data_IF_462988487976
#
_entry.id   IF_462988487976
#
_cell.length_a   1.000
_cell.length_b   1.000
_cell.length_c   1.000
_cell.angle_alpha   90.00
_cell.angle_beta   90.00
_cell.angle_gamma   90.00
#
_symmetry.space_group_name_H-M   'P 1'
#
loop_
_entity.id
_entity.type
_entity.pdbx_description
1 polymer ?
#
# COMPACT_ATOMS: atom_id res chain seq x y z
N UNK A 1 -24.95 -2.90 -3.71
CA UNK A 1 -24.21 -4.46 -4.14
C UNK A 1 -22.69 -4.39 -3.62
N UNK A 2 -22.37 -5.60 -3.29
CA UNK A 2 -20.64 -6.18 -2.91
C UNK A 2 -19.92 -6.26 -3.88
N UNK A 3 -19.09 -5.21 -3.85
CA UNK A 3 -17.67 -5.18 -4.88
C UNK A 3 -17.54 -6.19 -5.49
N UNK A 4 -17.42 -7.43 -4.73
CA UNK A 4 -16.85 -8.69 -4.86
C UNK A 4 -17.52 -9.51 -5.82
N UNK A 5 -19.08 -9.45 -5.56
CA UNK A 5 -19.82 -10.17 -6.57
C UNK A 5 -19.89 -9.56 -7.96
N UNK A 6 -19.41 -8.56 -7.93
CA UNK A 6 -19.39 -8.26 -9.89
C UNK A 6 -18.00 -8.76 -9.90
N UNK A 7 -17.00 -9.04 -9.47
CA UNK A 7 -15.60 -9.91 -9.71
C UNK A 7 -15.79 -11.29 -10.05
N UNK A 8 -16.79 -11.93 -9.11
CA UNK A 8 -16.88 -13.57 -9.13
C UNK A 8 -17.54 -13.41 -9.79
N UNK A 9 -19.10 -12.98 -10.31
CA UNK A 9 -20.13 -13.14 -10.68
C UNK A 9 -19.35 -14.10 -12.68
N UNK A 10 -18.86 -13.40 -13.18
CA UNK A 10 -18.45 -14.14 -14.46
C UNK A 10 -17.90 -15.96 -14.25
N UNK A 11 -17.08 -15.58 -13.55
CA UNK A 11 -16.43 -17.35 -12.77
C UNK A 11 -17.43 -18.89 -12.26
N UNK A 12 -18.58 -18.25 -11.78
CA UNK A 12 -19.50 -19.29 -11.29
C UNK A 12 -19.84 -20.35 -11.98
N UNK A 13 -20.01 -19.87 -13.62
CA UNK A 13 -20.32 -21.62 -14.35
C UNK A 13 -19.18 -22.35 -14.96
N UNK A 14 -18.33 -21.85 -14.28
CA UNK A 14 -16.91 -22.87 -14.48
C UNK A 14 -16.81 -23.41 -13.27
N UNK A 15 -16.42 -22.76 -12.05
CA UNK A 15 -16.74 -23.36 -10.79
C UNK A 15 -17.50 -24.64 -10.50
N UNK A 16 -19.04 -24.38 -11.08
CA UNK A 16 -20.12 -25.42 -11.32
C UNK A 16 -19.85 -26.29 -12.38
N UNK A 17 -19.25 -26.18 -13.12
CA UNK A 17 -18.68 -27.24 -14.26
C UNK A 17 -18.35 -28.04 -13.77
N UNK A 18 -16.84 -27.54 -13.10
CA UNK A 18 -15.80 -28.59 -12.28
C UNK A 18 -16.11 -29.12 -11.49
N UNK A 19 -16.96 -28.47 -10.22
CA UNK A 19 -17.75 -29.45 -9.46
C UNK A 19 -18.52 -30.61 -9.46
N UNK A 20 -19.62 -30.38 -10.50
CA UNK A 20 -20.08 -31.04 -11.10
C UNK A 20 -20.20 -33.01 -10.52
N UNK A 21 -19.31 -33.39 -11.62
CA UNK A 21 -18.50 -34.73 -11.45
C UNK A 21 -18.10 -34.99 -9.75
N UNK A 22 -17.86 -34.42 -8.85
CA UNK A 22 -17.93 -34.95 -7.57
C UNK A 22 -18.81 -35.12 -6.66
N UNK A 23 -19.67 -34.60 -7.06
CA UNK A 23 -21.39 -34.74 -6.40
C UNK A 23 -21.97 -35.90 -6.94
N UNK A 24 -21.86 -36.19 -8.02
CA UNK A 24 -22.41 -36.99 -8.66
C UNK A 24 -21.88 -39.07 -8.45
N UNK A 25 -21.06 -38.99 -8.33
CA UNK A 25 -19.98 -40.22 -8.65
C UNK A 25 -20.58 -41.80 -7.79
N UNK A 26 -20.80 -41.38 -6.34
CA UNK A 26 -21.38 -42.38 -5.41
C UNK A 26 -23.42 -42.64 -4.77
N UNK A 27 -23.70 -41.84 -5.50
CA UNK A 27 -24.84 -41.44 -4.83
C UNK A 27 -26.16 -42.89 -4.64
N UNK A 28 -25.93 -43.40 -3.63
CA UNK A 28 -27.13 -44.87 -3.82
C UNK A 28 -28.90 -44.12 -3.22
N UNK A 29 -29.40 -44.49 -4.13
CA UNK A 29 -31.26 -43.04 -4.21
C UNK A 29 -31.61 -43.23 -2.75
N UNK A 30 -31.30 -44.10 -1.70
CA UNK A 30 -32.08 -43.85 -0.08
C UNK A 30 -31.07 -42.64 0.35
N UNK A 31 -30.01 -42.15 0.01
CA UNK A 31 -29.57 -41.42 0.40
C UNK A 31 -29.32 -39.37 0.25
N UNK A 32 -29.92 -40.01 -0.81
CA UNK A 32 -29.83 -38.37 -1.82
C UNK A 32 -30.83 -37.58 -1.23
N UNK A 33 -31.88 -37.73 -0.26
CA UNK A 33 -32.26 -36.68 0.50
C UNK A 33 -30.94 -35.83 1.57
N UNK A 34 -30.74 -36.68 2.26
CA UNK A 34 -29.39 -36.62 3.02
C UNK A 34 -28.31 -35.81 2.56
N UNK A 35 -27.85 -36.49 1.70
CA UNK A 35 -26.57 -35.54 0.78
C UNK A 35 -27.40 -34.18 -0.01
N UNK A 36 -28.58 -34.19 -0.13
CA UNK A 36 -29.37 -32.72 -0.61
C UNK A 36 -28.71 -31.78 0.98
N UNK A 37 -29.66 -32.50 1.79
CA UNK A 37 -29.43 -31.63 3.02
C UNK A 37 -27.72 -30.90 3.23
N UNK A 38 -26.87 -31.91 3.27
CA UNK A 38 -25.63 -31.57 3.50
C UNK A 38 -24.94 -30.95 2.84
N UNK A 39 -25.31 -31.17 1.74
CA UNK A 39 -25.07 -30.01 0.32
C UNK A 39 -25.80 -28.54 0.58
N UNK A 40 -27.07 -28.25 1.33
CA UNK A 40 -27.17 -27.09 1.21
C UNK A 40 -26.93 -26.89 2.55
N UNK A 41 -26.53 -26.86 3.50
CA UNK A 41 -25.96 -26.70 4.63
C UNK A 41 -24.45 -26.24 4.97
N UNK A 42 -23.73 -27.06 3.54
CA UNK A 42 -22.56 -26.59 3.31
C UNK A 42 -22.72 -25.51 2.63
N UNK A 43 -23.64 -25.20 1.40
CA UNK A 43 -23.89 -24.18 0.41
C UNK A 43 -23.65 -22.99 1.45
N UNK A 44 -24.91 -22.97 2.79
CA UNK A 44 -24.89 -21.83 3.37
C UNK A 44 -23.80 -21.47 4.36
N UNK A 45 -23.08 -22.79 4.72
CA UNK A 45 -22.26 -22.44 5.60
C UNK A 45 -20.84 -21.46 4.45
N UNK A 46 -21.13 -21.73 3.23
CA UNK A 46 -19.48 -21.40 2.42
C UNK A 46 -20.43 -19.62 2.04
N UNK A 47 -21.31 -19.83 1.45
CA UNK A 47 -21.58 -18.27 1.63
C UNK A 47 -21.74 -17.27 2.90
N UNK A 48 -21.91 -17.86 3.95
CA UNK A 48 -21.12 -16.91 5.32
C UNK A 48 -19.79 -16.87 5.04
N UNK A 49 -19.45 -17.52 5.10
CA UNK A 49 -17.87 -17.74 5.22
C UNK A 49 -16.91 -17.01 3.75
N UNK A 50 -17.38 -16.82 2.73
CA UNK A 50 -17.29 -15.95 1.81
C UNK A 50 -17.75 -14.22 1.81
N UNK A 51 -19.21 -14.40 2.44
CA UNK A 51 -19.25 -12.96 3.10
C UNK A 51 -18.51 -12.06 3.96
N UNK A 52 -18.12 -12.84 5.35
CA UNK A 52 -17.22 -12.62 5.92
C UNK A 52 -15.93 -12.60 5.53
N UNK A 53 -14.91 -13.24 4.79
CA UNK A 53 -13.84 -13.61 3.90
C UNK A 53 -14.03 -11.59 2.95
N UNK A 54 -14.81 -11.95 2.22
CA UNK A 54 -14.80 -10.66 1.75
C UNK A 54 -15.23 -9.25 2.65
N UNK A 55 -15.82 -8.88 3.76
CA UNK A 55 -15.94 -8.17 4.11
C UNK A 55 -14.46 -7.78 5.18
N UNK A 56 -13.39 -8.99 5.49
CA UNK A 56 -12.00 -8.66 6.23
C UNK A 56 -11.43 -8.67 5.16
N UNK A 57 -11.45 -8.84 3.36
CA UNK A 57 -10.64 -7.91 2.78
C UNK A 57 -10.91 -6.91 2.32
N UNK A 58 -12.50 -6.17 2.25
CA UNK A 58 -12.78 -4.91 2.38
C UNK A 58 -12.24 -4.05 3.16
N UNK A 59 -11.82 -4.54 4.79
CA UNK A 59 -11.12 -3.88 5.62
C UNK A 59 -9.95 -3.74 5.43
N UNK A 60 -9.60 -4.87 4.78
CA UNK A 60 -7.84 -4.73 4.98
C UNK A 60 -7.48 -3.62 3.78
N UNK A 61 -8.08 -3.97 2.51
CA UNK A 61 -8.10 -2.56 1.44
C UNK A 61 -8.33 -1.54 1.99
N UNK A 62 -9.08 -1.09 2.68
CA UNK A 62 -9.45 0.13 3.13
C UNK A 62 -8.34 0.72 4.19
N UNK A 63 -7.62 -0.18 5.29
CA UNK A 63 -6.72 0.25 6.03
C UNK A 63 -5.11 -0.23 5.01
N UNK A 64 -5.56 -1.16 4.03
CA UNK A 64 -3.84 -0.27 2.93
C UNK A 64 -4.02 0.85 2.05
N UNK A 65 -5.23 1.15 1.90
CA UNK A 65 -5.51 2.73 1.08
C UNK A 65 -5.25 4.03 1.86
N UNK A 66 -5.42 3.66 3.19
CA UNK A 66 -5.47 5.04 4.23
C UNK A 66 -3.98 5.04 4.25
N UNK A 67 -3.20 3.84 4.88
CA UNK A 67 -1.80 3.53 4.92
C UNK A 67 -0.96 4.18 4.07
N UNK A 68 -0.89 3.53 2.82
CA UNK A 68 -0.72 4.47 1.47
C UNK A 68 -0.83 6.26 1.42
N UNK A 69 -1.86 6.43 1.47
CA UNK A 69 -2.09 8.14 1.55
C UNK A 69 -1.47 8.54 2.55
N UNK A 70 -1.40 8.06 3.60
CA UNK A 70 -0.09 8.61 5.08
C UNK A 70 1.09 8.48 4.82
N UNK A 71 1.21 7.37 3.79
CA UNK A 71 3.06 7.35 3.26
C UNK A 71 3.08 8.53 2.23
N UNK A 72 2.17 8.53 1.22
CA UNK A 72 2.42 10.03 0.45
C UNK A 72 2.46 10.85 1.05
N UNK A 73 1.67 11.62 2.05
CA UNK A 73 1.72 12.66 2.83
C UNK A 73 2.94 12.92 3.19
N UNK A 74 3.70 12.22 4.18
CA UNK A 74 4.65 12.06 4.71
C UNK A 74 5.90 11.98 4.12
N UNK A 75 6.16 11.15 2.89
CA UNK A 75 7.02 11.77 1.52
C UNK A 75 7.25 13.07 1.11
N UNK A 76 5.69 13.71 1.46
CA UNK A 76 5.60 14.96 0.50
C UNK A 76 6.39 16.18 1.54
N UNK A 77 5.92 15.85 2.99
CA UNK A 77 6.67 16.56 3.68
C UNK A 77 7.77 16.50 3.92
N UNK A 78 8.74 15.11 4.05
CA UNK A 78 9.94 14.89 3.80
C UNK A 78 10.87 15.62 2.32
N UNK A 79 10.05 15.78 1.44
CA UNK A 79 10.57 16.38 0.08
C UNK A 79 10.58 17.70 0.51
N UNK A 80 10.00 18.49 0.97
CA UNK A 80 9.26 19.80 0.88
C UNK A 80 10.58 20.50 2.23
N UNK A 81 11.06 19.32 3.26
CA UNK A 81 11.76 19.94 4.43
C UNK A 81 13.43 19.68 4.24
N UNK A 82 13.75 18.46 3.41
CA UNK A 82 14.69 18.62 2.84
C UNK A 82 15.09 19.35 1.36
N UNK A 83 14.52 20.22 0.29
CA UNK A 83 14.12 21.15 -0.32
C UNK A 83 14.46 22.58 0.28
N UNK A 84 14.10 22.97 1.66
CA UNK A 84 14.74 24.23 2.67
C UNK A 84 15.83 23.79 3.39
N UNK A 85 15.96 22.51 3.44
CA UNK A 85 17.16 22.25 4.39
C UNK A 85 18.64 23.03 3.71
N UNK A 86 18.41 22.38 2.37
CA UNK A 86 19.53 22.42 0.67
C UNK A 86 19.37 23.91 0.50
N UNK A 87 18.12 24.39 0.61
CA UNK A 87 18.60 26.13 0.64
C UNK A 87 19.06 26.75 1.07
N UNK A 88 19.12 26.40 3.22
CA UNK A 88 20.07 27.32 3.95
C UNK A 88 21.30 26.38 4.42
N UNK A 89 21.81 25.67 3.82
CA UNK A 89 23.14 25.12 3.38
C UNK A 89 23.70 25.57 2.10
N UNK A 90 23.21 26.37 1.09
CA UNK A 90 23.35 26.63 0.20
C UNK A 90 23.94 27.95 0.32
N UNK A 91 22.80 28.73 1.11
CA UNK A 91 23.09 29.87 1.71
C UNK A 91 24.21 29.92 2.94
N UNK A 92 24.66 29.27 3.77
CA UNK A 92 25.81 29.02 4.88
C UNK A 92 27.18 28.59 4.09
N UNK A 93 27.07 28.19 2.98
CA UNK A 93 28.39 27.97 2.34
C UNK A 93 28.67 28.80 1.46
N UNK A 94 27.53 29.88 1.18
CA UNK A 94 27.85 31.05 0.32
C UNK A 94 28.24 32.32 1.49
N UNK A 95 27.90 32.11 2.56
CA UNK A 95 28.40 32.92 3.78
C UNK A 95 29.62 32.49 4.23
N UNK A 96 30.08 31.26 4.43
CA UNK A 96 31.37 30.63 4.66
C UNK A 96 32.86 31.36 3.57
N UNK A 97 32.09 31.05 2.45
CA UNK A 97 33.12 31.09 1.20
C UNK A 97 33.74 32.76 1.33
N UNK A 98 32.76 33.49 1.33
CA UNK A 98 33.34 34.90 1.34
C UNK A 98 33.38 35.56 2.81
N UNK A 99 32.85 34.70 3.64
CA UNK A 99 34.56 35.03 4.85
C UNK A 99 35.49 35.20 4.71
N UNK A 100 35.77 33.38 3.93
CA UNK A 100 36.67 33.11 3.98
C UNK A 100 38.08 33.72 3.33
N UNK A 101 37.18 34.18 1.84
CA UNK A 101 37.91 35.12 1.10
C UNK A 101 38.29 36.68 1.66
N UNK A 102 36.94 37.26 2.05
CA UNK A 102 37.47 38.26 3.12
C UNK A 102 38.61 38.42 4.00
N UNK A 103 38.55 37.07 4.91
CA UNK A 103 40.03 36.80 5.70
C UNK A 103 40.78 36.90 5.28
N UNK A 104 41.49 36.22 3.79
CA UNK A 104 42.14 36.19 3.40
C UNK A 104 42.75 37.53 2.65
N UNK A 105 42.03 38.23 2.44
CA UNK A 105 42.48 39.96 1.35
C UNK A 105 43.11 40.53 2.53
N UNK A 106 42.15 40.53 3.78
CA UNK A 106 42.24 41.01 5.37
C UNK A 106 44.06 40.89 6.07
N UNK A 107 43.79 39.51 6.18
CA UNK A 107 45.60 39.22 5.95
C UNK A 107 46.54 39.46 5.18
N UNK A 108 46.18 39.49 3.92
CA UNK A 108 47.49 40.09 2.70
C UNK A 108 47.84 41.21 2.84
N UNK A 109 46.38 42.02 3.10
CA UNK A 109 46.48 43.94 3.47
C UNK A 109 47.33 44.31 4.72
N UNK A 110 47.28 43.15 5.34
CA UNK A 110 48.22 43.36 6.97
C UNK A 110 49.34 42.94 6.57
N UNK A 111 49.46 41.90 6.51
CA UNK A 111 51.31 41.90 5.98
C UNK A 111 51.96 42.64 4.70
N UNK A 112 50.82 42.77 3.79
CA UNK A 112 51.52 44.19 2.85
C UNK A 112 52.03 45.27 3.65
N UNK A 113 50.86 45.59 4.39
CA UNK A 113 51.23 47.01 5.07
C UNK A 113 52.42 47.01 6.22
N UNK A 114 52.21 45.83 6.36
CA UNK A 114 53.64 45.31 7.86
C UNK A 114 54.96 45.30 6.98
N UNK A 115 55.06 44.81 5.50
CA UNK A 115 56.40 44.89 4.53
C UNK A 115 56.92 46.31 4.08
N UNK A 116 55.75 46.85 3.75
CA UNK A 116 56.24 48.79 3.19
C UNK A 116 56.58 49.46 4.61
#
# INVERSE_FOLDING_TARGET
MASWFTVMAPLLPELVRAARPIFTRNAEPSQVPKQIAELQDAVLQNDQAIKTLASEMEQTLQGLTGASQQLETTLLGLRHALGAQEKRLARAQLLSTVAVTAALLAFAVAAYALAR
#
